data_IF_530287010239
#
_entry.id   IF_530287010239
#
_cell.length_a   1.000
_cell.length_b   1.000
_cell.length_c   1.000
_cell.angle_alpha   90.00
_cell.angle_beta   90.00
_cell.angle_gamma   90.00
#
_symmetry.space_group_name_H-M   'P 1'
#
loop_
_entity.id
_entity.type
_entity.pdbx_description
1 polymer ?
#
# COMPACT_ATOMS: atom_id res chain seq x y z
N UNK A 1 17.14 -29.28 15.37
CA UNK A 1 16.30 -27.90 16.21
C UNK A 1 16.31 -27.19 14.54
N UNK A 2 14.86 -27.56 13.62
CA UNK A 2 14.16 -27.04 12.82
C UNK A 2 14.02 -25.83 12.52
N UNK A 3 14.87 -25.01 12.07
CA UNK A 3 14.46 -23.38 11.58
C UNK A 3 13.16 -23.58 10.69
N UNK A 4 12.12 -22.74 11.09
CA UNK A 4 11.34 -22.74 10.58
C UNK A 4 11.08 -21.35 9.52
N UNK A 5 11.13 -21.48 8.23
CA UNK A 5 11.08 -20.61 7.27
C UNK A 5 10.47 -19.11 7.62
N UNK A 6 10.40 -18.32 7.90
CA UNK A 6 10.10 -16.97 7.89
C UNK A 6 9.89 -16.02 7.00
N UNK A 7 8.46 -16.35 6.85
CA UNK A 7 7.02 -15.33 6.14
C UNK A 7 7.44 -14.35 6.76
N UNK A 8 8.03 -12.73 6.26
CA UNK A 8 7.54 -11.96 6.87
C UNK A 8 6.32 -10.92 6.26
N UNK A 9 5.41 -10.80 7.09
CA UNK A 9 4.26 -10.13 7.31
C UNK A 9 4.54 -8.17 6.51
N UNK A 10 4.01 -8.71 5.10
CA UNK A 10 4.18 -7.25 4.88
C UNK A 10 2.84 -6.03 5.52
N UNK A 11 2.96 -4.67 5.94
CA UNK A 11 2.28 -3.73 6.42
C UNK A 11 2.47 -2.54 5.98
N UNK A 12 1.29 -2.13 5.06
CA UNK A 12 0.79 -0.79 4.76
C UNK A 12 1.79 0.63 5.02
N UNK A 13 2.37 0.89 3.60
CA UNK A 13 1.99 2.32 2.82
C UNK A 13 1.32 1.77 1.37
N UNK A 14 0.68 2.12 0.34
CA UNK A 14 0.27 1.87 -0.69
C UNK A 14 1.40 1.44 -1.20
N UNK A 15 1.38 -0.17 -2.03
CA UNK A 15 2.25 -1.22 -2.12
C UNK A 15 2.52 -1.69 -0.73
N UNK A 16 2.21 -2.80 -0.57
CA UNK A 16 1.94 -4.10 -1.20
C UNK A 16 1.65 -5.12 -0.71
N UNK A 17 0.90 -5.82 -1.57
CA UNK A 17 0.57 -7.15 -1.58
C UNK A 17 1.71 -8.30 -1.68
N UNK A 18 1.70 -9.39 -0.42
CA UNK A 18 2.34 -10.32 -0.40
C UNK A 18 2.40 -10.54 1.09
N UNK A 19 1.75 -11.02 1.10
CA UNK A 19 1.81 -12.33 2.20
C UNK A 19 0.45 -13.77 1.76
N UNK A 20 1.19 -14.01 1.06
CA UNK A 20 0.90 -15.52 1.05
C UNK A 20 1.62 -16.91 1.77
N UNK A 21 1.22 -17.52 2.60
CA UNK A 21 1.82 -18.80 3.25
C UNK A 21 3.16 -19.30 2.83
N UNK A 22 3.68 -18.92 2.62
CA UNK A 22 4.96 -19.82 1.99
C UNK A 22 5.64 -21.13 2.72
N UNK A 23 4.32 -22.13 2.18
CA UNK A 23 5.29 -23.70 2.82
C UNK A 23 6.05 -23.87 1.52
N UNK A 24 7.64 -23.65 2.18
CA UNK A 24 8.01 -24.03 1.98
C UNK A 24 7.94 -25.70 1.08
N UNK A 25 7.59 -26.08 0.29
CA UNK A 25 7.64 -27.17 -0.15
C UNK A 25 8.75 -27.24 -1.99
N UNK A 26 9.45 -27.78 -2.34
CA UNK A 26 9.72 -28.02 -3.22
C UNK A 26 8.98 -29.07 -3.85
N UNK A 27 9.23 -28.67 -5.71
CA UNK A 27 9.06 -29.70 -6.32
C UNK A 27 7.29 -30.22 -7.12
N UNK A 28 6.32 -28.89 -7.95
CA UNK A 28 6.42 -29.70 -9.47
C UNK A 28 5.30 -28.65 -9.97
N UNK A 29 4.74 -27.92 -11.18
CA UNK A 29 3.96 -27.22 -12.08
C UNK A 29 3.01 -27.28 -10.96
N UNK A 30 2.70 -26.05 -10.30
CA UNK A 30 1.23 -25.47 -10.43
C UNK A 30 0.88 -24.77 -11.27
N UNK A 31 0.50 -24.44 -12.40
CA UNK A 31 0.54 -23.09 -13.34
C UNK A 31 -0.91 -22.68 -12.82
N UNK A 32 -1.65 -22.75 -11.50
CA UNK A 32 -2.89 -22.61 -10.81
C UNK A 32 -2.77 -21.03 -10.59
N UNK A 33 -4.09 -20.46 -10.68
CA UNK A 33 -4.11 -18.74 -10.41
C UNK A 33 -4.42 -19.12 -9.06
N UNK A 34 -3.67 -18.03 -7.96
CA UNK A 34 -3.93 -18.25 -6.78
C UNK A 34 -5.24 -16.92 -6.37
N UNK A 35 -6.31 -16.64 -5.73
CA UNK A 35 -7.64 -15.96 -5.22
C UNK A 35 -7.53 -15.66 -4.31
N UNK A 36 -7.03 -14.35 -3.69
CA UNK A 36 -6.84 -14.06 -1.96
C UNK A 36 -7.98 -12.64 -2.23
N UNK A 37 -8.49 -12.57 -1.10
CA UNK A 37 -9.29 -11.27 -0.54
C UNK A 37 -9.34 -10.59 0.78
N UNK A 38 -9.50 -9.58 0.93
CA UNK A 38 -9.04 -9.07 2.70
C UNK A 38 -9.48 -7.48 2.58
N UNK A 39 -9.88 -7.74 3.98
CA UNK A 39 -10.29 -6.14 4.31
C UNK A 39 -9.72 -5.56 5.90
N UNK A 40 -9.45 -4.04 5.19
CA UNK A 40 -8.61 -3.44 6.06
C UNK A 40 -9.78 -2.36 6.53
N UNK A 41 -9.43 -1.98 8.16
CA UNK A 41 -10.25 -1.09 8.59
C UNK A 41 -9.12 -0.28 9.01
N UNK A 42 -9.41 1.15 8.58
CA UNK A 42 -8.22 1.86 9.12
C UNK A 42 -8.87 3.21 9.85
N UNK A 43 -8.15 3.82 11.00
CA UNK A 43 -9.13 4.95 11.68
C UNK A 43 -8.87 5.93 11.48
N UNK A 44 -7.91 6.06 10.09
CA UNK A 44 -7.97 7.48 8.92
C UNK A 44 -7.18 6.65 7.99
N UNK A 45 -7.66 7.63 6.53
CA UNK A 45 -6.45 6.80 5.84
C UNK A 45 -5.51 7.99 5.69
N UNK A 46 -4.36 7.86 5.58
CA UNK A 46 -3.24 8.70 5.27
C UNK A 46 -2.75 7.61 4.27
N UNK A 47 -2.35 8.57 3.24
CA UNK A 47 -1.11 8.13 1.70
C UNK A 47 -0.18 8.75 1.77
N UNK A 48 1.20 8.64 1.99
CA UNK A 48 2.26 9.26 1.56
C UNK A 48 2.59 10.53 2.77
N UNK A 49 1.38 10.30 4.04
CA UNK A 49 1.91 11.62 4.80
C UNK A 49 0.49 12.37 4.04
N UNK A 50 -0.24 12.27 3.53
CA UNK A 50 -1.44 13.09 2.90
C UNK A 50 -2.62 12.30 3.83
N UNK A 51 -3.69 13.00 3.95
CA UNK A 51 -4.82 12.74 4.71
C UNK A 51 -5.94 13.03 3.74
N UNK A 52 -6.60 11.90 3.29
CA UNK A 52 -7.47 11.84 2.27
C UNK A 52 -9.45 12.19 2.80
N UNK A 53 -9.77 12.19 3.55
CA UNK A 53 -10.57 12.59 4.67
C UNK A 53 -11.35 11.43 4.71
N UNK A 54 -11.38 10.08 4.64
CA UNK A 54 -11.91 8.69 4.98
C UNK A 54 -11.49 8.50 6.34
N UNK A 55 -12.38 8.99 7.46
CA UNK A 55 -12.31 8.91 8.88
C UNK A 55 -13.43 8.13 9.50
N UNK A 56 -13.79 6.90 9.56
CA UNK A 56 -12.82 5.90 9.64
C UNK A 56 -12.80 5.35 8.12
N UNK A 57 -11.91 4.39 7.45
CA UNK A 57 -12.05 4.19 6.08
C UNK A 57 -12.55 2.44 6.66
N UNK A 58 -13.07 1.83 5.55
CA UNK A 58 -12.85 0.18 5.08
C UNK A 58 -12.52 0.17 3.73
N UNK A 59 -11.41 -0.60 3.48
CA UNK A 59 -10.25 -1.08 2.16
C UNK A 59 -10.42 -2.11 1.84
N UNK A 60 -10.94 -2.71 1.11
CA UNK A 60 -11.63 -4.03 0.86
C UNK A 60 -10.28 -4.63 -0.38
N UNK A 61 -9.97 -5.68 -0.89
CA UNK A 61 -8.94 -5.89 -1.80
C UNK A 61 -9.14 -6.96 -2.09
N UNK A 62 -9.12 -7.80 -3.61
CA UNK A 62 -9.17 -8.86 -3.96
C UNK A 62 -7.83 -9.33 -4.95
N UNK A 63 -7.33 -10.02 -5.17
CA UNK A 63 -5.75 -10.10 -5.82
C UNK A 63 -6.32 -11.87 -6.71
N UNK A 64 -5.76 -11.52 -7.77
CA UNK A 64 -5.30 -12.66 -8.81
C UNK A 64 -3.73 -12.98 -9.29
N UNK A 65 -3.20 -13.90 -8.39
CA UNK A 65 -1.63 -14.34 -8.70
C UNK A 65 -1.50 -15.10 -9.62
N UNK A 66 -0.59 -14.93 -10.48
CA UNK A 66 0.14 -16.21 -11.20
C UNK A 66 1.38 -16.02 -11.12
N UNK A 67 2.40 -16.88 -11.60
CA UNK A 67 3.81 -16.54 -11.93
C UNK A 67 4.67 -15.36 -11.33
N UNK A 68 4.00 -15.36 -10.35
CA UNK A 68 4.77 -13.61 -9.56
C UNK A 68 3.69 -12.10 -10.19
N UNK A 69 2.98 -12.41 -11.11
CA UNK A 69 2.40 -11.24 -11.49
C UNK A 69 1.19 -11.35 -10.12
N UNK A 70 0.67 -10.32 -10.12
CA UNK A 70 -0.56 -9.79 -9.04
C UNK A 70 -1.33 -8.60 -10.28
N UNK A 71 -2.60 -9.44 -10.48
CA UNK A 71 -3.75 -8.48 -10.70
C UNK A 71 -4.69 -8.28 -9.97
N UNK A 72 -4.66 -7.30 -9.42
CA UNK A 72 -5.16 -6.22 -7.80
C UNK A 72 -6.57 -5.27 -8.43
N UNK A 73 -7.44 -5.15 -7.29
CA UNK A 73 -8.41 -3.82 -7.16
C UNK A 73 -8.36 -3.93 -5.62
N UNK A 74 -8.14 -2.74 -5.21
CA UNK A 74 -8.53 -2.23 -4.06
C UNK A 74 -9.56 -0.72 -3.73
N UNK A 75 -9.90 -0.60 -2.57
CA UNK A 75 -10.91 0.40 -2.43
C UNK A 75 -10.57 1.36 -0.96
N UNK A 76 -10.54 2.41 -1.52
CA UNK A 76 -10.86 3.08 0.05
C UNK A 76 -12.26 3.88 0.14
N UNK A 77 -13.05 3.54 1.31
CA UNK A 77 -14.75 4.12 1.28
C UNK A 77 -14.52 4.36 2.48
N UNK A 78 -15.72 5.73 2.91
CA UNK A 78 -16.04 6.69 3.90
C UNK A 78 -16.50 5.39 4.41
N UNK A 79 -16.51 5.52 6.10
CA UNK A 79 -17.73 4.75 6.36
C UNK A 79 -18.69 5.72 7.16
N UNK A 80 -18.80 6.87 7.12
CA UNK A 80 -19.70 7.90 7.16
C UNK A 80 -19.54 9.10 6.54
N UNK A 81 -20.39 10.14 6.15
CA UNK A 81 -20.47 11.13 5.64
C UNK A 81 -20.45 11.13 3.87
N UNK A 82 -20.72 12.27 3.04
CA UNK A 82 -20.42 12.31 1.35
C UNK A 82 -19.26 12.97 1.43
N UNK A 83 -18.76 12.59 0.47
CA UNK A 83 -17.21 12.60 -0.46
C UNK A 83 -16.27 12.00 -1.25
N UNK A 84 -15.54 12.02 -1.50
CA UNK A 84 -14.61 11.30 -2.63
C UNK A 84 -14.17 9.74 -2.12
N UNK A 85 -14.64 8.93 -2.83
CA UNK A 85 -14.13 7.48 -2.89
C UNK A 85 -13.14 7.01 -3.44
N UNK A 86 -12.69 5.98 -3.23
CA UNK A 86 -11.43 5.44 -4.45
C UNK A 86 -11.29 3.97 -5.06
N UNK A 87 -11.00 3.59 -5.76
CA UNK A 87 -11.41 1.81 -5.96
C UNK A 87 -10.44 2.04 -6.96
N UNK A 88 -9.29 1.18 -6.57
CA UNK A 88 -8.01 1.18 -7.90
C UNK A 88 -7.76 -0.01 -8.46
N UNK A 89 -7.09 -0.66 -9.30
CA UNK A 89 -6.83 -1.54 -10.12
C UNK A 89 -5.44 -1.66 -10.60
N UNK A 90 -5.24 -2.39 -10.22
CA UNK A 90 -3.40 -2.81 -10.54
C UNK A 90 -2.80 -3.54 -11.19
N UNK A 91 -2.11 -4.00 -11.76
CA UNK A 91 -1.16 -5.12 -12.29
C UNK A 91 0.41 -5.09 -11.74
N UNK A 92 1.19 -6.04 -11.04
CA UNK A 92 2.30 -6.06 -10.53
C UNK A 92 3.09 -7.36 -10.91
N UNK A 93 4.26 -7.11 -11.02
CA UNK A 93 4.95 -8.34 -11.74
C UNK A 93 6.40 -8.67 -10.46
N UNK A 94 6.85 -9.47 -9.69
CA UNK A 94 7.63 -9.47 -8.87
C UNK A 94 8.98 -10.61 -9.68
N UNK A 95 10.13 -10.04 -9.69
CA UNK A 95 10.92 -10.44 -9.85
C UNK A 95 12.24 -10.37 -9.24
N UNK A 96 13.17 -11.72 -8.51
CA UNK A 96 13.89 -11.91 -7.52
C UNK A 96 13.43 -10.74 -6.56
N UNK A 97 14.44 -9.74 -5.69
CA UNK A 97 13.94 -8.20 -5.11
C UNK A 97 13.24 -7.39 -5.38
N UNK A 98 13.12 -7.04 -6.61
CA UNK A 98 12.32 -6.37 -7.29
C UNK A 98 10.57 -6.68 -7.61
N UNK A 99 9.58 -5.82 -7.13
CA UNK A 99 8.45 -5.49 -7.77
C UNK A 99 8.16 -4.50 -8.37
N UNK A 100 7.70 -4.62 -9.81
CA UNK A 100 7.62 -3.44 -10.41
C UNK A 100 6.07 -3.68 -10.72
N UNK A 101 5.16 -2.26 -10.66
CA UNK A 101 3.42 -2.26 -10.51
C UNK A 101 2.83 -0.99 -11.37
N UNK A 102 2.03 -1.08 -11.64
CA UNK A 102 1.25 0.04 -12.51
C UNK A 102 -0.29 0.10 -12.02
N UNK A 103 -0.15 1.26 -11.29
CA UNK A 103 -1.68 0.97 -10.60
C UNK A 103 -2.39 2.48 -11.36
N UNK A 104 -4.13 2.56 -11.44
CA UNK A 104 -4.83 3.05 -11.92
C UNK A 104 -5.34 3.53 -10.39
N UNK A 105 -5.00 4.84 -10.00
CA UNK A 105 -5.59 5.51 -9.04
C UNK A 105 -7.20 5.92 -8.91
N UNK A 106 -8.24 5.54 -9.13
CA UNK A 106 -9.71 6.53 -9.47
C UNK A 106 -10.18 6.66 -8.50
N UNK A 107 -10.37 8.39 -7.97
CA UNK A 107 -11.10 8.80 -7.00
C UNK A 107 -12.45 9.27 -7.81
N UNK A 108 -13.47 8.98 -6.80
CA UNK A 108 -14.81 9.31 -7.52
C UNK A 108 -15.51 10.05 -6.35
N UNK A 109 -16.39 11.01 -6.82
CA UNK A 109 -17.86 11.34 -5.74
C UNK A 109 -18.76 10.46 -6.11
N UNK A 110 -19.24 10.21 -5.05
CA UNK A 110 -20.51 9.14 -4.79
C UNK A 110 -21.93 10.04 -4.84
N UNK A 111 -21.83 10.91 -4.73
CA UNK A 111 -23.44 12.10 -5.71
C UNK A 111 -23.01 11.96 -6.59
N UNK A 112 -22.14 11.88 -7.46
CA UNK A 112 -21.65 12.68 -9.01
C UNK A 112 -21.86 10.84 -10.05
N UNK A 113 -22.35 11.47 -11.03
CA UNK A 113 -22.30 10.25 -11.84
C UNK A 113 -21.00 10.62 -12.54
N UNK A 114 -19.86 9.09 -12.28
CA UNK A 114 -18.57 9.59 -12.92
C UNK A 114 -18.47 8.29 -13.93
N UNK A 115 -17.70 8.57 -14.61
CA UNK A 115 -17.67 7.35 -15.77
C UNK A 115 -15.68 6.89 -15.43
N UNK A 116 -15.78 5.82 -15.00
CA UNK A 116 -14.98 5.20 -15.02
C UNK A 116 -14.01 4.88 -16.49
N UNK A 117 -14.40 4.54 -17.61
CA UNK A 117 -14.22 4.99 -18.34
C UNK A 117 -13.47 6.41 -18.98
N UNK A 118 -13.61 7.58 -18.28
CA UNK A 118 -12.84 8.29 -19.20
C UNK A 118 -11.67 8.69 -18.56
N UNK A 119 -10.61 7.98 -19.58
CA UNK A 119 -9.59 8.02 -19.44
C UNK A 119 -8.88 9.69 -20.33
N UNK A 120 -9.66 10.59 -20.73
CA UNK A 120 -9.72 12.03 -20.91
C UNK A 120 -8.56 12.65 -20.44
N UNK A 121 -7.84 13.28 -20.43
CA UNK A 121 -6.60 14.33 -20.23
C UNK A 121 -7.14 14.94 -19.34
N UNK A 122 -7.82 15.69 -19.60
CA UNK A 122 -8.65 16.88 -18.93
C UNK A 122 -9.75 16.70 -18.19
N UNK A 123 -10.35 15.46 -18.20
CA UNK A 123 -11.87 15.29 -17.16
C UNK A 123 -11.69 13.67 -16.99
N UNK A 124 -10.44 12.96 -16.97
CA UNK A 124 -10.17 11.90 -16.38
C UNK A 124 -10.28 12.04 -14.66
N UNK A 125 -10.58 11.31 -13.76
CA UNK A 125 -10.24 11.34 -12.51
C UNK A 125 -9.37 10.16 -12.42
N UNK A 126 -8.58 9.76 -13.19
CA UNK A 126 -7.88 8.42 -12.80
C UNK A 126 -6.39 8.74 -12.38
N UNK A 127 -5.48 8.40 -12.08
CA UNK A 127 -4.43 9.25 -12.09
C UNK A 127 -2.98 7.68 -12.21
N UNK A 128 -2.45 7.44 -13.05
CA UNK A 128 -1.90 6.41 -13.48
C UNK A 128 -0.76 6.61 -12.72
N UNK A 129 0.10 5.53 -12.02
CA UNK A 129 1.47 5.87 -11.50
C UNK A 129 2.06 4.37 -11.85
N UNK A 130 3.49 4.04 -12.18
CA UNK A 130 4.39 3.08 -12.17
C UNK A 130 5.26 3.47 -11.33
N UNK A 131 5.76 1.64 -10.43
CA UNK A 131 6.29 1.78 -9.38
C UNK A 131 7.76 0.99 -9.50
N UNK A 132 8.46 0.97 -8.84
CA UNK A 132 9.86 0.67 -8.53
C UNK A 132 9.77 -0.31 -7.30
N UNK A 133 9.65 -1.13 -6.36
CA UNK A 133 9.67 -1.75 -4.99
C UNK A 133 11.21 -2.70 -5.36
N UNK A 134 12.10 -2.60 -4.08
CA UNK A 134 13.38 -3.41 -4.35
C UNK A 134 13.66 -3.63 -2.17
N UNK A 135 12.78 -4.61 -2.33
CA UNK A 135 13.21 -5.44 -0.77
C UNK A 135 14.36 -5.86 -0.71
N UNK A 136 14.71 -5.29 0.52
CA UNK A 136 16.13 -6.32 0.74
C UNK A 136 16.08 -7.87 1.39
N UNK A 137 15.18 -7.70 2.11
CA UNK A 137 14.24 -9.45 2.24
C UNK A 137 15.04 -9.93 4.05
N UNK A 138 15.75 -10.98 3.72
CA UNK A 138 16.21 -10.99 4.90
C UNK A 138 18.03 -10.54 5.42
N UNK A 139 18.38 -10.12 4.20
CA UNK A 139 19.79 -9.67 3.97
C UNK A 139 20.17 -8.40 4.16
N UNK A 140 18.93 -7.41 3.90
CA UNK A 140 19.28 -6.15 4.02
C UNK A 140 18.14 -6.10 4.80
N UNK A 141 17.72 -5.02 5.80
CA UNK A 141 16.55 -4.33 6.75
C UNK A 141 16.49 -3.18 5.50
N UNK A 142 16.04 -3.25 4.94
CA UNK A 142 15.70 -1.77 3.97
C UNK A 142 15.01 -2.17 2.56
N UNK A 143 13.94 -1.66 2.56
CA UNK A 143 13.21 -1.01 1.65
C UNK A 143 13.56 -0.44 0.52
N UNK A 144 12.74 0.12 -0.98
CA UNK A 144 13.55 1.47 -1.35
C UNK A 144 11.90 1.47 -2.25
N UNK A 145 11.17 2.34 -2.79
CA UNK A 145 10.09 2.38 -3.25
C UNK A 145 10.62 3.03 -4.34
N UNK A 146 10.84 3.42 -5.34
CA UNK A 146 10.08 4.45 -6.50
C UNK A 146 8.88 4.98 -7.26
N UNK A 147 8.53 5.22 -7.22
CA UNK A 147 7.23 5.74 -8.21
C UNK A 147 7.37 7.28 -8.65
N UNK A 148 6.28 6.84 -9.84
CA UNK A 148 5.92 8.32 -11.07
C UNK A 148 4.54 8.03 -11.73
N UNK A 149 3.73 9.35 -11.03
CA UNK A 149 2.75 9.50 -11.63
C UNK A 149 2.78 9.92 -12.71
N UNK A 150 2.76 9.15 -13.75
CA UNK A 150 2.40 8.95 -15.33
C UNK A 150 1.98 9.48 -16.38
N UNK A 151 0.35 9.58 -15.64
CA UNK A 151 -0.87 9.91 -16.18
C UNK A 151 -2.22 10.22 -15.44
N UNK A 152 -2.97 10.54 -16.41
CA UNK A 152 -4.25 11.19 -15.14
C UNK A 152 -4.17 12.25 -14.60
N UNK A 153 -5.02 12.89 -13.29
CA UNK A 153 -5.50 13.97 -13.05
C UNK A 153 -3.84 14.64 -12.53
N UNK A 154 -2.93 14.09 -12.15
CA UNK A 154 -1.48 15.01 -12.05
C UNK A 154 -0.85 15.50 -13.33
N UNK A 155 -1.31 16.39 -13.45
CA UNK A 155 -0.39 16.97 -14.57
C UNK A 155 0.42 17.78 -14.29
N UNK A 156 1.18 17.31 -13.37
CA UNK A 156 2.70 18.09 -12.77
C UNK A 156 3.49 16.81 -12.69
N UNK A 157 3.03 15.59 -13.10
CA UNK A 157 3.69 14.31 -13.17
C UNK A 157 4.65 13.99 -11.89
N UNK A 158 4.69 13.56 -10.89
CA UNK A 158 5.30 13.80 -9.48
C UNK A 158 5.65 12.19 -9.48
N UNK A 159 6.72 12.57 -8.88
CA UNK A 159 7.44 11.53 -8.62
C UNK A 159 7.99 11.24 -6.71
N UNK A 160 7.85 10.11 -6.31
CA UNK A 160 8.17 9.75 -5.07
C UNK A 160 8.84 8.72 -4.41
N UNK A 161 9.86 8.53 -3.91
CA UNK A 161 10.87 8.05 -3.40
C UNK A 161 10.73 7.45 -2.17
N UNK A 162 10.63 6.45 -1.35
CA UNK A 162 10.65 6.15 -0.02
C UNK A 162 11.41 4.98 0.35
N UNK A 163 12.32 5.61 1.69
CA UNK A 163 12.98 4.52 2.23
C UNK A 163 12.65 3.64 3.21
N UNK A 164 12.41 2.53 3.42
CA UNK A 164 12.02 2.19 4.90
C UNK A 164 13.13 1.01 5.50
N UNK A 165 13.31 1.48 6.67
CA UNK A 165 14.05 0.47 7.43
C UNK A 165 13.22 -0.52 8.29
N UNK A 166 13.52 -1.89 8.10
CA UNK A 166 11.84 -2.98 8.68
C UNK A 166 12.78 -4.17 9.57
N UNK A 167 12.76 -4.35 10.58
CA UNK A 167 13.24 -4.77 11.50
C UNK A 167 12.05 -5.96 12.55
N UNK A 168 12.51 -6.80 13.55
CA UNK A 168 11.47 -7.80 14.02
C UNK A 168 11.62 -7.14 15.81
N UNK A 169 11.31 -6.56 16.57
CA UNK A 169 11.27 -7.73 17.96
C UNK A 169 10.59 -8.49 18.61
N UNK A 170 11.16 -9.13 19.12
CA UNK A 170 10.15 -9.72 19.66
C UNK A 170 8.90 -10.44 18.55
N UNK A 171 8.08 -10.25 18.72
CA UNK A 171 6.31 -10.48 18.59
C UNK A 171 5.73 -9.21 17.85
N UNK A 172 6.65 -8.04 17.72
CA UNK A 172 6.37 -6.72 16.67
C UNK A 172 7.29 -6.83 15.73
N UNK A 173 6.84 -6.34 14.72
CA UNK A 173 7.11 -6.02 13.55
C UNK A 173 7.28 -4.39 13.22
N UNK A 174 8.27 -3.93 13.15
CA UNK A 174 9.08 -2.87 13.32
C UNK A 174 9.25 -1.93 11.61
N UNK A 175 8.71 -0.45 11.51
CA UNK A 175 9.09 -0.36 10.31
C UNK A 175 8.89 1.16 10.24
N UNK A 176 10.46 1.77 9.64
CA UNK A 176 10.58 3.06 10.14
C UNK A 176 10.67 3.64 8.67
N UNK A 177 9.93 5.37 8.32
CA UNK A 177 10.06 5.25 6.97
C UNK A 177 10.24 6.97 6.61
N UNK A 178 10.28 7.19 5.70
CA UNK A 178 11.04 8.71 5.21
C UNK A 178 10.61 8.42 3.90
N UNK A 179 9.61 9.17 2.93
CA UNK A 179 9.05 9.53 1.88
C UNK A 179 9.49 10.80 1.23
N UNK A 180 10.25 10.92 0.08
CA UNK A 180 10.92 12.21 -0.45
C UNK A 180 10.14 12.64 -1.64
N UNK A 181 9.49 13.77 -2.13
CA UNK A 181 9.13 13.95 -3.64
C UNK A 181 9.96 15.18 -4.13
N UNK A 182 10.56 14.55 -4.71
CA UNK A 182 11.64 15.99 -5.89
C UNK A 182 10.84 16.59 -7.14
N UNK A 183 9.83 15.70 -7.48
CA UNK A 183 9.29 16.38 -8.40
C UNK A 183 7.42 16.33 -8.59
N UNK A 184 7.08 17.73 -8.95
CA UNK A 184 5.43 17.58 -9.07
C UNK A 184 4.85 18.02 -7.57
N UNK A 185 3.56 18.37 -8.07
CA UNK A 185 2.45 18.79 -6.93
C UNK A 185 1.77 17.63 -6.16
N UNK A 186 1.60 16.27 -6.33
CA UNK A 186 1.02 15.53 -6.25
C UNK A 186 0.73 15.38 -4.09
N UNK A 187 2.12 14.81 -4.15
CA UNK A 187 2.21 15.03 -3.07
C UNK A 187 2.67 15.91 -1.63
N UNK A 188 2.89 16.74 -2.43
CA UNK A 188 3.08 18.40 -1.78
C UNK A 188 3.53 19.35 -2.19
N UNK A 189 3.67 20.46 -1.37
CA UNK A 189 3.63 21.84 -1.77
C UNK A 189 4.63 22.38 -2.33
N UNK A 190 6.01 21.57 -2.03
CA UNK A 190 6.98 21.76 -2.90
C UNK A 190 7.63 20.24 -2.82
N UNK A 191 9.17 19.97 -3.57
CA UNK A 191 10.31 19.32 -3.23
C UNK A 191 10.89 19.26 -1.86
N UNK A 192 10.63 18.02 -1.19
CA UNK A 192 10.48 17.90 0.00
C UNK A 192 10.69 16.60 0.65
N UNK A 193 10.40 16.52 2.28
CA UNK A 193 10.14 15.36 2.89
C UNK A 193 8.67 15.37 2.83
N UNK A 194 7.35 14.31 2.52
CA UNK A 194 6.24 14.50 2.70
C UNK A 194 5.55 13.49 3.82
N UNK A 195 6.55 12.59 4.32
CA UNK A 195 6.18 11.67 5.18
C UNK A 195 7.09 10.90 5.73
N UNK A 196 7.32 11.44 7.10
CA UNK A 196 8.48 10.34 8.15
C UNK A 196 7.80 9.43 9.32
N UNK A 197 7.75 8.52 9.91
CA UNK A 197 7.08 8.15 10.93
C UNK A 197 7.81 6.78 10.79
N UNK A 198 7.21 5.96 11.75
CA UNK A 198 6.88 4.59 11.85
C UNK A 198 5.82 3.54 12.19
N UNK A 199 5.82 2.67 11.74
CA UNK A 199 4.78 1.84 11.85
C UNK A 199 5.45 0.23 12.61
N UNK A 200 4.18 -0.08 13.51
CA UNK A 200 4.44 -1.17 14.64
C UNK A 200 3.10 -2.17 14.42
N UNK A 201 3.39 -3.44 14.16
CA UNK A 201 2.47 -4.47 13.98
C UNK A 201 2.59 -5.83 14.58
N UNK A 202 1.16 -6.49 14.92
CA UNK A 202 1.20 -7.70 15.75
C UNK A 202 0.37 -8.12 14.95
N UNK A 203 0.84 -9.63 15.53
CA UNK A 203 -0.55 -10.99 15.58
C UNK A 203 -1.38 -10.10 16.38
N UNK A 204 -2.60 -10.38 16.52
CA UNK A 204 -3.54 -10.15 17.57
C UNK A 204 -4.28 -11.60 17.73
N UNK A 205 -3.58 -12.55 18.39
CA UNK A 205 -4.83 -14.09 18.58
C UNK A 205 -6.05 -13.96 19.22
N UNK A 206 -7.05 -14.20 18.59
CA UNK A 206 -8.14 -14.20 19.16
C UNK A 206 -8.75 -16.10 20.05
N UNK A 207 -8.49 -16.12 19.20
CA UNK A 207 -8.75 -18.03 19.12
C UNK A 207 -7.63 -18.90 18.92
N UNK A 208 -7.12 -19.81 19.03
CA UNK A 208 -6.27 -20.97 19.08
C UNK A 208 -5.78 -20.91 17.15
N UNK A 209 -7.01 -20.95 16.41
CA UNK A 209 -7.12 -20.86 15.03
C UNK A 209 -7.48 -20.07 13.98
N UNK A 210 -7.38 -18.46 15.09
CA UNK A 210 -7.87 -17.53 14.34
C UNK A 210 -7.35 -16.38 15.52
N UNK A 211 -6.67 -15.08 14.34
CA UNK A 211 -6.12 -14.04 14.81
C UNK A 211 -6.22 -13.11 14.10
N UNK A 212 -5.77 -11.69 14.05
CA UNK A 212 -5.72 -10.84 12.89
C UNK A 212 -4.35 -9.74 13.26
N UNK A 213 -4.31 -8.81 12.18
CA UNK A 213 -2.86 -8.19 12.26
C UNK A 213 -3.15 -7.06 12.62
N UNK A 214 -2.61 -6.26 13.98
CA UNK A 214 -3.16 -4.81 14.40
C UNK A 214 -1.65 -4.27 13.85
N UNK A 215 -1.78 -2.59 13.36
CA UNK A 215 -0.90 -1.71 13.35
C UNK A 215 -1.02 -0.51 13.84
N UNK A 216 0.04 0.19 14.20
CA UNK A 216 0.04 1.42 14.61
C UNK A 216 1.20 2.12 14.01
N UNK A 217 0.64 3.13 13.63
CA UNK A 217 1.69 4.17 12.64
C UNK A 217 1.55 5.87 12.99
N UNK A 218 2.63 5.81 13.35
CA UNK A 218 2.97 7.14 13.74
C UNK A 218 3.55 7.93 12.21
N UNK A 219 2.45 8.80 11.95
CA UNK A 219 3.33 9.98 10.93
C UNK A 219 3.31 11.20 10.85
N UNK A 220 4.22 11.93 10.51
CA UNK A 220 4.26 13.26 10.76
C UNK A 220 4.87 13.60 8.77
N UNK A 221 3.92 14.74 8.53
CA UNK A 221 3.92 15.11 7.01
C UNK A 221 4.42 16.85 7.09
N UNK A 222 6.18 17.11 6.88
CA UNK A 222 6.58 18.18 6.93
C UNK A 222 6.10 19.07 6.30
N UNK A 223 5.78 18.91 4.77
CA UNK A 223 5.02 19.56 4.05
C UNK A 223 3.66 20.68 4.47
N UNK A 224 2.91 20.00 5.12
CA UNK A 224 1.50 19.94 5.57
C UNK A 224 1.31 20.17 6.98
N UNK A 225 2.66 20.24 8.06
CA UNK A 225 3.08 20.47 9.10
C UNK A 225 1.96 19.48 10.57
N UNK A 226 1.52 18.48 9.84
CA UNK A 226 0.39 17.59 10.78
C UNK A 226 1.34 16.17 11.01
N UNK A 227 0.59 15.58 11.66
CA UNK A 227 1.02 14.27 12.50
C UNK A 227 -0.17 13.59 13.20
N UNK A 228 -0.07 12.27 12.28
CA UNK A 228 -1.34 11.31 12.65
C UNK A 228 -0.94 10.61 13.49
N UNK A 229 -1.60 9.90 14.42
CA UNK A 229 -1.63 8.54 14.77
C UNK A 229 -2.70 7.31 14.33
N UNK A 230 -2.28 6.56 13.32
CA UNK A 230 -3.35 5.72 12.50
C UNK A 230 -3.15 4.51 13.71
N UNK A 231 -4.14 3.78 13.60
CA UNK A 231 -4.66 2.24 13.69
C UNK A 231 -4.90 1.67 12.82
N UNK A 232 -5.11 0.29 12.32
CA UNK A 232 -5.42 -0.47 11.51
C UNK A 232 -5.61 -1.69 12.34
N UNK A 233 -6.31 -2.43 11.36
CA UNK A 233 -6.78 -3.83 11.40
C UNK A 233 -7.05 -4.25 10.21
N UNK A 234 -6.94 -5.48 10.15
CA UNK A 234 -6.75 -6.40 8.26
C UNK A 234 -7.17 -7.44 8.87
N UNK A 235 -8.28 -7.82 7.82
CA UNK A 235 -9.18 -9.17 7.70
C UNK A 235 -8.72 -10.33 7.00
#
# INVERSE_FOLDING_TARGET
MSIRTLNLILLFNIMASFTGWSQTEDDSTDNKIDLDFRMDIVSRYIWRGQEYGHAPSIQPEITASWKGFTLGAWGAYKLNGEGIQETDIYLSKTIGPVTFAVWDYWTFDDTALMDFMDFKEETTAHVLEAQALIEGGETLPFNFLASYLFYGSDTTKSLYFELQYVTRFKEIDFMAFAGYSPKGKYYGSREGLVNIGLTLSREVQVTETWGFPLSMSLIYNPDVKSMYLVAAISF
#
